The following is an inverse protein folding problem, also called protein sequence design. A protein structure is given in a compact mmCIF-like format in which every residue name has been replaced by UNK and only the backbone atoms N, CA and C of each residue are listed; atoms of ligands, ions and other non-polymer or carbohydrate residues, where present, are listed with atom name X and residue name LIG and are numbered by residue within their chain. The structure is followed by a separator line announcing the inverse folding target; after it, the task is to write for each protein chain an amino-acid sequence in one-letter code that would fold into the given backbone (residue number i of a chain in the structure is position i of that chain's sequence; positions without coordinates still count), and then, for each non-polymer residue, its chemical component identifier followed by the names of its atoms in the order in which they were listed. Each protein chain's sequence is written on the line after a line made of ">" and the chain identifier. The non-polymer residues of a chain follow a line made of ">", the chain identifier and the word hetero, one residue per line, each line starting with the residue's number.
data_IF_315914353552
#
_entry.id   IF_315914353552
#
_cell.length_a   1.000
_cell.length_b   1.000
_cell.length_c   1.000
_cell.angle_alpha   90.00
_cell.angle_beta   90.00
_cell.angle_gamma   90.00
#
_symmetry.space_group_name_H-M   'P 1'
#
loop_
_entity.id
_entity.type
_entity.pdbx_description
1 polymer ?
#
# COMPACT_ATOMS: atom_id res chain seq x y z
N UNK A 1 1.30 14.26 -16.88
CA UNK A 1 -0.04 13.15 -16.15
C UNK A 1 0.83 12.12 -14.98
N UNK A 2 1.98 12.44 -14.41
CA UNK A 2 2.33 11.45 -13.58
C UNK A 2 1.89 11.73 -12.11
N UNK A 3 2.05 12.56 -11.92
CA UNK A 3 0.89 13.11 -10.14
C UNK A 3 -0.24 11.97 -10.09
N UNK A 4 -1.38 12.17 -11.16
CA UNK A 4 -2.76 11.46 -10.54
C UNK A 4 -2.25 9.85 -10.14
N UNK A 5 -1.58 9.13 -10.35
CA UNK A 5 -0.96 7.71 -10.14
C UNK A 5 -0.69 8.20 -8.52
N UNK A 6 0.55 9.16 -8.18
CA UNK A 6 1.06 8.98 -6.58
C UNK A 6 0.07 9.79 -5.75
N UNK A 7 -1.10 10.68 -6.24
CA UNK A 7 -1.95 11.23 -5.60
C UNK A 7 -3.58 10.00 -5.34
N UNK A 8 -3.80 9.23 -6.57
CA UNK A 8 -4.26 8.19 -6.37
C UNK A 8 -3.78 7.02 -4.88
N UNK A 9 -2.44 6.60 -5.35
CA UNK A 9 -2.64 5.85 -4.02
C UNK A 9 -2.12 6.83 -2.84
N UNK A 10 -1.85 7.75 -2.39
CA UNK A 10 -1.85 8.36 -1.44
C UNK A 10 -3.34 8.48 -0.71
N UNK A 11 -4.45 9.02 -1.54
CA UNK A 11 -5.59 8.81 -1.08
C UNK A 11 -6.02 7.79 -0.70
N UNK A 12 -5.67 6.56 -1.26
CA UNK A 12 -6.21 4.89 -1.66
C UNK A 12 -5.89 4.47 0.60
N UNK A 13 -3.94 4.72 0.38
CA UNK A 13 -3.51 5.10 1.41
C UNK A 13 -4.13 5.37 3.03
N UNK A 14 -4.83 6.70 2.69
CA UNK A 14 -5.01 7.98 3.19
C UNK A 14 -6.40 7.26 4.31
N UNK A 15 -7.48 6.63 3.15
CA UNK A 15 -8.42 6.02 3.77
C UNK A 15 -8.67 5.00 4.65
N UNK A 16 -8.10 3.98 3.61
CA UNK A 16 -7.98 2.47 3.70
C UNK A 16 -7.58 1.95 5.15
N UNK A 17 -5.99 2.45 5.33
CA UNK A 17 -4.75 1.91 6.16
C UNK A 17 -5.08 3.22 7.05
N UNK A 18 -4.74 4.26 6.97
CA UNK A 18 -4.19 5.73 7.94
C UNK A 18 -5.06 5.94 8.57
N UNK A 19 -6.46 6.02 8.43
CA UNK A 19 -7.71 6.57 8.76
C UNK A 19 -7.81 5.93 9.68
N UNK A 20 -7.65 4.63 9.95
CA UNK A 20 -8.36 3.20 10.50
C UNK A 20 -7.46 3.47 11.83
N UNK A 21 -5.86 3.39 11.34
CA UNK A 21 -5.10 3.47 12.50
C UNK A 21 -5.11 4.48 13.87
N UNK A 22 -4.57 3.53 14.86
CA UNK A 22 -4.65 4.24 16.30
C UNK A 22 -3.03 5.39 16.33
N UNK A 23 -3.14 6.25 16.63
CA UNK A 23 -2.24 7.52 16.98
C UNK A 23 -1.93 8.04 18.12
N UNK A 24 -1.95 7.52 19.27
CA UNK A 24 -1.81 8.16 20.48
C UNK A 24 -0.69 8.75 20.80
N UNK A 25 0.54 8.80 19.76
CA UNK A 25 1.34 9.36 19.85
C UNK A 25 2.35 9.36 18.41
N UNK A 26 3.36 10.24 18.34
CA UNK A 26 4.08 10.39 16.86
C UNK A 26 5.10 9.36 17.06
N UNK A 27 4.90 8.63 17.64
CA UNK A 27 6.22 7.20 17.79
C UNK A 27 5.61 5.71 17.19
N UNK A 28 4.22 5.89 17.64
CA UNK A 28 3.48 4.91 17.32
C UNK A 28 2.70 5.33 15.75
N UNK A 29 2.37 6.61 15.40
CA UNK A 29 1.86 7.06 14.46
C UNK A 29 3.17 6.63 13.10
N UNK A 30 4.55 7.06 13.49
CA UNK A 30 5.44 6.38 12.21
C UNK A 30 5.39 4.81 12.22
N UNK A 31 5.78 3.92 13.25
CA UNK A 31 5.24 2.97 13.08
C UNK A 31 4.54 2.03 12.21
N UNK A 32 2.98 2.64 12.87
CA UNK A 32 2.02 2.47 12.00
C UNK A 32 1.89 2.15 10.68
N UNK A 33 2.41 3.85 10.10
CA UNK A 33 2.83 4.16 8.63
C UNK A 33 3.43 3.09 8.35
N UNK A 34 4.38 2.12 8.90
CA UNK A 34 5.23 1.15 8.34
C UNK A 34 4.67 -0.06 8.07
N UNK A 35 3.60 -0.01 9.18
CA UNK A 35 2.53 -0.93 9.05
C UNK A 35 1.66 -1.10 7.62
N UNK A 36 0.93 -0.09 7.64
CA UNK A 36 0.38 0.41 6.24
C UNK A 36 0.95 -0.33 4.91
N UNK A 37 1.93 0.12 4.88
CA UNK A 37 3.09 -0.10 3.60
C UNK A 37 3.36 -1.71 3.90
N UNK A 38 3.08 -2.24 4.43
CA UNK A 38 3.44 -4.08 4.60
C UNK A 38 2.36 -4.08 4.34
N UNK A 39 1.48 -3.47 4.50
CA UNK A 39 -0.14 -4.43 4.52
C UNK A 39 -0.57 -4.08 3.01
N UNK A 40 -0.52 -2.94 2.69
CA UNK A 40 -0.61 -2.50 1.16
C UNK A 40 0.02 -3.17 0.04
N UNK A 41 1.38 -3.64 0.36
CA UNK A 41 2.43 -4.58 -0.76
C UNK A 41 2.07 -5.93 -0.54
N UNK A 42 1.73 -6.44 0.08
CA UNK A 42 1.27 -7.94 0.50
C UNK A 42 -0.11 -7.94 0.17
N UNK A 43 -0.28 -7.30 0.50
CA UNK A 43 -2.56 -7.87 1.10
C UNK A 43 -3.42 -6.74 0.16
N UNK A 44 -3.21 -5.54 -0.56
CA UNK A 44 -4.03 -5.21 -1.28
C UNK A 44 -4.05 -5.45 -2.64
N UNK A 45 -5.08 -6.00 -2.93
CA UNK A 45 -5.19 -6.47 -4.36
C UNK A 45 -5.32 -5.18 -5.38
N UNK A 46 -4.72 -4.99 -6.50
CA UNK A 46 -5.07 -3.63 -7.65
C UNK A 46 -5.51 -4.42 -9.23
N UNK A 47 -6.89 -4.19 -9.87
CA UNK A 47 -6.89 -4.50 -10.66
C UNK A 47 -6.02 -4.79 -11.81
N UNK A 48 -5.39 -3.50 -12.20
CA UNK A 48 -4.22 -3.71 -13.24
C UNK A 48 -3.12 -4.46 -12.82
N UNK A 49 -3.30 -5.14 -11.68
CA UNK A 49 -2.53 -6.17 -11.80
C UNK A 49 -2.97 -7.82 -11.59
N UNK A 50 -3.89 -7.56 -12.08
CA UNK A 50 -5.31 -9.02 -12.08
C UNK A 50 -5.50 -9.37 -10.40
N UNK A 51 -6.00 -8.15 -9.65
CA UNK A 51 -5.95 -8.54 -7.99
C UNK A 51 -5.21 -9.11 -7.59
N UNK A 52 -3.63 -8.79 -7.56
CA UNK A 52 -2.90 -9.35 -7.49
C UNK A 52 -2.58 -8.18 -6.09
N UNK A 53 -1.86 -8.93 -4.95
CA UNK A 53 -0.73 -7.64 -4.35
C UNK A 53 0.38 -7.23 -5.13
N UNK A 54 0.80 -6.24 -4.57
CA UNK A 54 2.32 -5.16 -5.02
C UNK A 54 3.50 -6.34 -5.22
N UNK A 55 3.80 -7.34 -4.39
CA UNK A 55 4.63 -7.98 -4.17
C UNK A 55 4.43 -9.24 -4.36
N UNK A 56 3.34 -10.06 -4.41
CA UNK A 56 2.90 -10.99 -5.41
C UNK A 56 3.03 -10.66 -6.82
N UNK A 57 2.44 -9.95 -7.11
CA UNK A 57 3.16 -9.29 -8.75
C UNK A 57 4.34 -9.76 -9.32
N UNK A 58 5.07 -9.26 -8.52
CA UNK A 58 6.80 -8.79 -8.21
C UNK A 58 7.26 -10.33 -8.45
N UNK A 59 7.25 -11.42 -7.45
CA UNK A 59 7.59 -12.35 -7.53
C UNK A 59 7.11 -12.97 -8.77
N UNK A 60 6.32 -13.09 -8.71
CA UNK A 60 5.23 -13.56 -10.07
C UNK A 60 5.88 -12.80 -11.32
N UNK A 61 6.22 -11.89 -11.94
CA UNK A 61 7.13 -11.47 -12.74
C UNK A 61 8.47 -11.88 -12.60
N UNK A 62 9.38 -11.92 -11.23
CA UNK A 62 10.38 -12.27 -11.07
C UNK A 62 10.74 -14.00 -11.95
N UNK A 63 9.71 -14.47 -11.37
CA UNK A 63 9.61 -16.09 -11.67
C UNK A 63 9.84 -16.65 -13.38
N UNK A 64 9.39 -15.38 -13.89
CA UNK A 64 9.10 -15.69 -15.08
C UNK A 64 10.45 -15.00 -16.05
N UNK A 65 11.24 -14.64 -15.46
CA UNK A 65 12.30 -14.32 -16.02
C UNK A 65 13.99 -15.39 -15.84
#
# INVERSE_FOLDING_TARGET
>A
QSNGMAESFVKTMKRDDISVMPKPNREVALMNLAVAFEHYNDKHPHSALGYRSPREYRRRRESLT
#
